data_IF_382527095965
#
_entry.id   IF_382527095965
#
_cell.length_a   1.000
_cell.length_b   1.000
_cell.length_c   1.000
_cell.angle_alpha   90.00
_cell.angle_beta   90.00
_cell.angle_gamma   90.00
#
_symmetry.space_group_name_H-M   'P 1'
#
loop_
_entity.id
_entity.type
_entity.pdbx_description
1 polymer ?
#
# COMPACT_ATOMS: atom_id res chain seq x y z
N UNK A 1 5.59 10.93 19.51
CA UNK A 1 4.88 9.64 19.38
C UNK A 1 6.38 8.42 19.00
N UNK A 2 6.56 7.52 19.43
CA UNK A 2 7.60 6.84 18.85
C UNK A 2 7.03 5.80 18.18
N UNK A 3 8.10 5.58 16.48
CA UNK A 3 7.16 4.97 15.77
C UNK A 3 7.05 3.88 16.15
N UNK A 4 5.80 3.30 15.23
CA UNK A 4 4.70 2.17 15.31
C UNK A 4 5.97 0.97 14.80
N UNK A 5 6.29 0.22 15.39
CA UNK A 5 7.58 -0.79 14.30
C UNK A 5 6.99 -2.17 13.34
N UNK A 6 5.54 -2.00 13.93
CA UNK A 6 5.31 -3.24 13.68
C UNK A 6 4.03 -2.34 12.09
N UNK A 7 3.58 -1.23 12.36
CA UNK A 7 3.16 -0.43 11.28
C UNK A 7 4.21 -0.17 10.13
N UNK A 8 5.64 0.14 10.64
CA UNK A 8 6.74 0.35 9.85
C UNK A 8 6.86 -1.06 8.59
N UNK A 9 6.54 -2.16 9.46
CA UNK A 9 7.22 -3.24 8.74
C UNK A 9 6.32 -3.74 8.25
N UNK A 10 5.24 -3.72 7.94
CA UNK A 10 3.58 -3.78 7.61
C UNK A 10 3.40 -2.50 5.98
N UNK A 11 3.90 -1.60 6.10
CA UNK A 11 4.23 -1.05 5.08
C UNK A 11 5.26 -1.06 4.18
N UNK A 12 6.49 -1.50 4.78
CA UNK A 12 7.66 -1.64 4.21
C UNK A 12 7.32 -3.12 3.11
N UNK A 13 6.83 -3.82 4.15
CA UNK A 13 6.49 -5.38 3.22
C UNK A 13 5.22 -4.52 1.82
N UNK A 14 4.27 -3.92 2.47
CA UNK A 14 3.06 -3.40 0.80
C UNK A 14 3.92 -2.79 0.38
N UNK A 15 4.93 -2.02 0.57
CA UNK A 15 5.62 -1.42 -0.80
C UNK A 15 6.30 -2.72 -1.62
N UNK A 16 7.08 -3.29 -0.50
CA UNK A 16 8.12 -4.21 -1.51
C UNK A 16 7.12 -5.16 -2.89
N UNK A 17 6.01 -5.25 -2.05
CA UNK A 17 4.68 -6.08 -2.96
C UNK A 17 4.10 -5.57 -3.85
N UNK A 18 3.72 -4.26 -3.68
CA UNK A 18 2.99 -3.10 -4.74
C UNK A 18 4.55 -2.87 -5.37
N UNK A 19 5.96 -2.74 -5.51
CA UNK A 19 6.81 -2.76 -6.08
C UNK A 19 6.91 -4.17 -7.40
N UNK A 20 6.60 -5.10 -6.63
CA UNK A 20 6.92 -6.48 -7.42
C UNK A 20 5.36 -6.71 -8.19
N UNK A 21 4.07 -6.33 -8.06
CA UNK A 21 2.82 -6.49 -8.66
C UNK A 21 3.34 -5.27 -9.77
N UNK A 22 3.39 -3.72 -9.64
CA UNK A 22 3.54 -3.14 -10.79
C UNK A 22 4.84 -3.55 -12.04
N UNK A 23 5.59 -4.20 -11.46
CA UNK A 23 6.73 -4.60 -12.26
C UNK A 23 6.29 -5.75 -13.13
N UNK A 24 5.00 -6.42 -12.21
CA UNK A 24 4.23 -7.41 -12.97
C UNK A 24 3.46 -7.30 -14.48
N UNK A 25 3.11 -5.70 -13.55
CA UNK A 25 2.36 -5.26 -14.95
C UNK A 25 2.61 -4.51 -16.20
N UNK A 26 3.54 -4.21 -15.57
CA UNK A 26 4.70 -3.57 -17.00
C UNK A 26 5.14 -4.82 -17.54
N UNK A 27 5.48 -5.96 -17.49
CA UNK A 27 5.97 -7.06 -18.49
C UNK A 27 4.91 -7.88 -19.14
N UNK A 28 3.73 -8.08 -18.01
CA UNK A 28 2.14 -8.21 -18.57
C UNK A 28 1.97 -7.78 -19.64
N UNK A 29 2.08 -6.64 -19.87
CA UNK A 29 1.36 -5.42 -20.49
C UNK A 29 0.32 -4.89 -20.10
N UNK A 30 -0.25 -5.13 -18.51
CA UNK A 30 -1.84 -4.60 -18.64
C UNK A 30 -1.52 -3.51 -18.20
N UNK A 31 -0.22 -2.46 -18.26
CA UNK A 31 0.06 -1.18 -18.39
C UNK A 31 0.33 -0.39 -19.29
N UNK A 32 -0.38 0.48 -19.96
CA UNK A 32 -0.46 1.11 -21.08
C UNK A 32 0.94 2.44 -21.23
N UNK A 33 1.85 1.63 -20.58
CA UNK A 33 3.20 2.44 -20.00
C UNK A 33 3.36 3.95 -20.32
N UNK A 34 4.37 4.34 -20.31
CA UNK A 34 4.66 6.18 -20.16
C UNK A 34 4.58 6.58 -18.88
N UNK A 35 3.71 7.48 -19.17
CA UNK A 35 3.09 8.47 -17.38
C UNK A 35 2.51 7.66 -16.68
N UNK A 36 1.61 7.01 -16.82
CA UNK A 36 1.28 5.78 -15.87
C UNK A 36 2.00 5.60 -14.76
N UNK A 37 2.55 4.39 -14.96
CA UNK A 37 4.42 3.89 -14.54
C UNK A 37 5.34 4.67 -13.74
N UNK A 38 5.27 6.01 -14.31
CA UNK A 38 6.06 7.36 -13.62
C UNK A 38 4.53 7.60 -12.22
N UNK A 39 3.68 7.81 -12.51
CA UNK A 39 2.88 7.91 -11.18
C UNK A 39 2.97 7.11 -10.55
N UNK A 40 2.84 5.67 -10.75
CA UNK A 40 2.84 4.46 -9.76
C UNK A 40 3.87 4.67 -8.96
N UNK A 41 4.92 4.78 -9.78
CA UNK A 41 6.67 4.75 -9.22
C UNK A 41 6.89 5.91 -8.08
N UNK A 42 6.06 7.34 -8.26
CA UNK A 42 5.85 8.56 -7.40
C UNK A 42 5.03 8.10 -6.23
N UNK A 43 3.70 7.30 -6.51
CA UNK A 43 3.08 7.22 -4.96
C UNK A 43 4.15 5.95 -4.47
N UNK A 44 4.58 5.40 -4.47
CA UNK A 44 5.57 4.69 -3.86
C UNK A 44 7.05 4.97 -3.52
N UNK A 45 6.98 6.15 -3.68
CA UNK A 45 8.31 6.87 -3.42
C UNK A 45 8.00 8.32 -2.32
N UNK A 46 6.49 8.33 -2.09
CA UNK A 46 5.85 8.92 -1.04
C UNK A 46 5.68 8.59 0.01
N UNK A 47 5.03 6.95 -0.70
CA UNK A 47 4.39 6.00 0.50
C UNK A 47 5.83 5.58 1.73
N UNK A 48 6.68 5.56 0.70
CA UNK A 48 7.96 5.32 1.18
C UNK A 48 9.22 5.79 2.30
N UNK A 49 8.65 7.41 1.55
CA UNK A 49 9.15 8.31 2.84
C UNK A 49 8.38 8.86 3.83
N UNK A 50 7.01 8.79 3.62
CA UNK A 50 5.82 8.43 4.73
C UNK A 50 6.24 7.34 5.94
N UNK A 51 7.04 6.45 5.40
CA UNK A 51 7.39 5.23 6.21
C UNK A 51 8.53 5.60 7.03
N UNK A 52 9.35 5.59 6.18
CA UNK A 52 10.64 5.58 7.09
C UNK A 52 10.88 6.94 8.14
N UNK A 53 10.29 8.04 7.33
CA UNK A 53 10.51 9.84 7.88
C UNK A 53 9.45 10.69 8.57
N UNK A 54 8.35 9.90 8.39
CA UNK A 54 7.10 10.45 9.05
C UNK A 54 6.18 9.51 9.92
N UNK A 55 6.58 8.38 9.98
CA UNK A 55 5.65 7.39 10.48
C UNK A 55 5.03 7.52 11.74
N UNK A 56 5.62 8.73 12.72
CA UNK A 56 4.89 8.91 13.82
C UNK A 56 4.79 10.45 14.25
N UNK A 57 4.44 11.15 12.84
CA UNK A 57 3.73 12.67 12.53
C UNK A 57 2.01 11.97 11.77
N UNK A 58 1.72 13.21 11.97
CA UNK A 58 -0.29 12.70 11.84
C UNK A 58 -0.28 12.77 10.24
N UNK A 59 0.40 13.44 9.67
CA UNK A 59 -0.07 13.96 7.95
C UNK A 59 0.97 12.33 7.27
N UNK A 60 2.08 12.09 8.04
CA UNK A 60 2.58 10.46 7.61
C UNK A 60 1.58 9.32 7.49
N UNK A 61 0.66 9.50 8.66
CA UNK A 61 0.30 8.51 9.06
C UNK A 61 -0.99 8.46 8.64
N UNK A 62 -1.71 9.75 8.10
CA UNK A 62 -2.54 9.94 6.72
C UNK A 62 -2.27 8.94 4.81
N UNK A 63 -0.75 9.05 4.86
CA UNK A 63 -0.35 8.68 3.42
C UNK A 63 -0.24 7.27 3.87
N UNK A 64 0.44 7.00 4.99
CA UNK A 64 0.06 5.35 5.42
C UNK A 64 -1.13 4.67 5.04
N UNK A 65 -2.05 5.35 5.76
CA UNK A 65 -3.36 5.30 5.86
C UNK A 65 -3.74 5.11 4.25
N UNK A 66 -3.49 6.10 3.34
CA UNK A 66 -4.39 5.95 1.90
C UNK A 66 -3.43 5.31 1.03
N UNK A 67 -2.04 4.67 1.28
CA UNK A 67 -1.28 4.02 0.61
C UNK A 67 -1.56 2.49 0.87
N UNK A 68 -2.10 2.16 2.15
CA UNK A 68 -2.49 1.16 2.48
C UNK A 68 -4.23 1.06 2.09
N UNK A 69 -4.83 1.94 1.30
CA UNK A 69 -6.17 1.46 1.18
C UNK A 69 -6.27 1.32 -0.35
N UNK A 70 -4.96 1.98 -1.12
CA UNK A 70 -4.81 1.31 -2.58
C UNK A 70 -4.15 0.01 -2.83
N UNK A 71 -3.20 -0.04 -1.70
CA UNK A 71 -3.18 -1.93 -1.66
C UNK A 71 -4.35 -2.56 -1.35
N UNK A 72 -5.21 -2.62 -0.46
CA UNK A 72 -5.86 -3.18 -0.25
C UNK A 72 -7.06 -3.09 -1.63
N UNK A 73 -7.12 -1.90 -2.10
CA UNK A 73 -8.16 -2.04 -3.53
C UNK A 73 -7.62 -2.28 -4.76
N UNK A 74 -6.31 -2.67 -5.15
CA UNK A 74 -5.94 -3.46 -5.89
C UNK A 74 -6.72 -4.65 -6.51
N UNK A 75 -6.43 -5.92 -5.56
CA UNK A 75 -6.82 -6.78 -5.97
C UNK A 75 -8.61 -7.07 -6.51
N UNK A 76 -9.04 -6.00 -6.01
CA UNK A 76 -10.30 -5.84 -6.36
C UNK A 76 -10.61 -4.83 -7.61
N UNK A 77 -9.46 -4.00 -7.83
CA UNK A 77 -9.59 -3.46 -9.69
C UNK A 77 -9.32 -4.17 -10.45
N UNK A 78 -8.16 -5.09 -9.85
CA UNK A 78 -7.77 -6.47 -10.93
C UNK A 78 -9.19 -7.91 -11.20
N UNK A 79 -9.55 -7.77 -9.91
CA UNK A 79 -10.57 -8.70 -10.34
C UNK A 79 -11.81 -8.28 -11.45
N UNK A 80 -12.45 -6.78 -10.61
CA UNK A 80 -13.42 -6.34 -11.55
C UNK A 80 -13.09 -5.94 -13.26
N UNK A 81 -11.45 -5.96 -13.77
CA UNK A 81 -11.35 -5.29 -14.91
C UNK A 81 -10.68 -6.58 -16.02
N UNK A 82 -11.02 -7.20 -17.31
CA UNK A 82 -10.96 -7.82 -17.87
C UNK A 82 -8.99 -8.45 -18.01
N UNK A 83 -8.38 -7.80 -17.39
CA UNK A 83 -7.08 -8.33 -17.07
C UNK A 83 -6.74 -9.87 -16.33
N UNK A 84 -7.95 -10.00 -15.64
CA UNK A 84 -7.59 -11.43 -14.61
C UNK A 84 -8.09 -12.30 -15.75
N UNK A 85 -8.01 -12.53 -16.90
CA UNK A 85 -7.68 -13.90 -18.08
C UNK A 85 -6.81 -14.47 -17.46
N UNK A 86 -6.52 -15.23 -16.34
CA UNK A 86 -5.54 -15.98 -15.76
C UNK A 86 -5.16 -17.51 -17.43
N UNK A 87 -4.56 -16.32 -18.16
CA UNK A 87 -4.10 -17.75 -18.58
C UNK A 87 -2.75 -18.67 -17.77
N UNK A 88 -3.55 -19.56 -17.58
CA UNK A 88 -2.44 -20.67 -17.03
C UNK A 88 -0.72 -20.67 -16.96
N UNK A 89 -0.69 -19.94 -16.86
CA UNK A 89 0.86 -19.95 -16.57
C UNK A 89 1.64 -19.85 -15.29
N UNK A 90 2.84 -20.04 -15.21
CA UNK A 90 3.48 -19.63 -13.49
C UNK A 90 3.53 -17.68 -13.41
N UNK A 91 3.44 -17.35 -14.31
CA UNK A 91 3.73 -15.73 -14.10
C UNK A 91 2.31 -15.52 -13.61
N UNK A 92 1.24 -16.18 -14.34
CA UNK A 92 0.04 -15.65 -13.83
C UNK A 92 -0.19 -16.21 -12.49
N UNK A 93 0.35 -17.04 -12.08
CA UNK A 93 -0.08 -17.62 -10.65
C UNK A 93 0.82 -16.78 -9.56
N UNK A 94 2.01 -16.44 -9.54
CA UNK A 94 2.39 -15.41 -9.20
C UNK A 94 2.00 -13.64 -9.25
N UNK A 95 1.63 -13.48 -10.14
CA UNK A 95 0.50 -12.08 -9.93
C UNK A 95 -0.42 -12.24 -9.26
N UNK A 96 -1.22 -13.30 -9.19
CA UNK A 96 -2.71 -14.12 -8.37
C UNK A 96 -1.94 -13.59 -7.03
N UNK A 97 -1.00 -13.83 -6.64
CA UNK A 97 -0.06 -14.55 -5.16
C UNK A 97 -0.22 -12.71 -4.82
N UNK A 98 1.28 -12.58 -5.67
CA UNK A 98 1.51 -10.53 -5.11
C UNK A 98 0.32 -10.14 -4.85
N UNK A 99 -0.77 -9.96 -5.75
CA UNK A 99 -2.33 -9.43 -5.64
C UNK A 99 -3.02 -9.73 -3.77
N UNK A 100 -2.76 -11.25 -3.34
CA UNK A 100 -3.45 -11.18 -2.46
C UNK A 100 -2.93 -11.00 -1.07
N UNK A 101 -1.26 -11.02 -1.20
CA UNK A 101 -0.64 -10.80 -0.50
C UNK A 101 -0.52 -9.51 -0.01
N UNK A 102 -0.61 -8.39 -0.90
CA UNK A 102 -0.88 -6.99 -0.86
C UNK A 102 -1.91 -6.13 -0.26
N UNK A 103 -3.14 -7.34 -0.86
CA UNK A 103 -4.34 -7.40 -0.18
C UNK A 103 -4.18 -7.58 1.16
N UNK A 104 -3.72 -8.56 1.71
CA UNK A 104 -3.76 -8.73 3.40
C UNK A 104 -3.02 -7.44 4.05
N UNK A 105 -1.57 -7.40 3.52
CA UNK A 105 -0.50 -6.29 4.20
C UNK A 105 -0.91 -5.01 4.36
N UNK A 106 -2.15 -4.46 3.21
CA UNK A 106 -2.74 -3.96 2.98
C UNK A 106 -3.66 -3.89 4.16
N UNK A 107 -4.29 -4.35 4.36
CA UNK A 107 -5.73 -4.83 5.79
C UNK A 107 -5.20 -4.30 6.67
N UNK A 108 -3.86 -5.25 7.30
CA UNK A 108 -3.17 -4.90 8.12
C UNK A 108 -2.42 -3.38 8.44
N UNK A 109 -2.23 -2.66 6.87
CA UNK A 109 -1.28 -1.03 7.19
C UNK A 109 -2.59 -0.35 7.59
N UNK A 110 -3.49 -0.93 6.82
CA UNK A 110 -5.02 0.17 6.94
C UNK A 110 -5.25 0.27 8.47
N UNK A 111 -5.63 -0.98 9.43
CA UNK A 111 -6.25 -1.11 10.69
C UNK A 111 -5.38 -0.21 11.72
N UNK A 112 -3.71 -0.40 11.34
CA UNK A 112 -2.85 0.14 12.16
C UNK A 112 -2.58 1.75 12.21
N UNK A 113 -2.82 2.19 10.62
CA UNK A 113 -2.66 3.24 10.39
C UNK A 113 -3.86 4.02 11.21
N UNK A 114 -4.98 3.92 10.77
CA UNK A 114 -6.14 4.10 11.45
C UNK A 114 -6.23 4.40 13.04
N UNK A 115 -5.66 3.23 13.69
CA UNK A 115 -5.17 3.45 15.23
C UNK A 115 -4.60 4.10 15.56
N UNK A 116 -3.32 4.03 15.05
CA UNK A 116 -2.56 5.32 15.63
C UNK A 116 -3.11 6.50 15.21
N UNK A 117 -3.40 6.64 14.42
CA UNK A 117 -4.63 8.34 14.22
C UNK A 117 -5.75 8.41 15.55
N UNK A 118 -6.12 7.53 15.48
CA UNK A 118 -7.17 7.85 16.23
C UNK A 118 -6.69 7.76 17.75
N UNK A 119 -5.98 7.40 18.03
CA UNK A 119 -5.25 7.11 19.23
C UNK A 119 -4.03 8.78 19.77
N UNK A 120 -3.85 9.38 18.40
CA UNK A 120 -2.98 10.85 18.33
C UNK A 120 -4.08 11.99 18.39
N UNK A 121 -5.64 11.66 17.86
CA UNK A 121 -6.92 12.37 18.09
C UNK A 121 -6.94 12.43 19.74
N UNK A 122 -7.30 11.14 20.46
CA UNK A 122 -7.23 10.96 22.29
C UNK A 122 -6.64 11.95 23.01
N UNK A 123 -5.32 11.65 22.79
CA UNK A 123 -4.44 12.57 23.43
C UNK A 123 -4.49 13.71 23.09
N UNK A 124 -4.56 14.46 22.14
CA UNK A 124 -4.91 16.36 22.04
C UNK A 124 -6.01 16.78 22.60
N UNK A 125 -7.47 15.74 22.98
CA UNK A 125 -8.68 16.14 23.49
C UNK A 125 -8.61 16.16 25.07
N UNK A 126 -7.67 15.76 25.70
CA UNK A 126 -6.83 15.66 26.92
C UNK A 126 -6.61 16.25 27.45
N UNK A 127 -5.52 17.12 26.47
CA UNK A 127 -4.89 18.22 26.43
C UNK A 127 -5.45 19.25 26.31
N UNK A 128 -6.79 20.05 26.03
CA UNK A 128 -6.89 21.26 25.59
C UNK A 128 -7.71 21.51 26.82
N UNK A 129 -7.99 21.77 27.81
CA UNK A 129 -8.57 22.27 29.09
C UNK A 129 -9.72 23.16 28.40
#
# INVERSE_FOLDING_TARGET
MKPNVLLVVTSLLSILLMSLHIAEDIVLGFTGGGLLNLLGIGVLVVYLCATLLASDRRWGLIILLLGSLLAVAMPVIHMMGAGVGVKRSAGAFFFVWTLYALGITGTFGFILSARALWSARAVRTVAEP
#
